data_IF_427074553897
#
_entry.id   IF_427074553897
#
_cell.length_a   1.000
_cell.length_b   1.000
_cell.length_c   1.000
_cell.angle_alpha   90.00
_cell.angle_beta   90.00
_cell.angle_gamma   90.00
#
_symmetry.space_group_name_H-M   'P 1'
#
loop_
_entity.id
_entity.type
_entity.pdbx_description
1 polymer ?
#
# COMPACT_ATOMS: atom_id res chain seq x y z
N UNK A 1 -64.60 -51.10 -22.15
CA UNK A 1 -62.93 -51.44 -22.25
C UNK A 1 -62.65 -50.20 -22.55
N UNK A 2 -62.22 -49.81 -21.46
CA UNK A 2 -61.48 -48.31 -21.25
C UNK A 2 -59.69 -48.76 -21.24
N UNK A 3 -59.01 -48.14 -21.81
CA UNK A 3 -58.07 -48.04 -22.35
C UNK A 3 -57.13 -47.37 -21.75
N UNK A 4 -56.43 -47.41 -20.44
CA UNK A 4 -55.11 -46.54 -19.14
C UNK A 4 -54.23 -46.75 -20.25
N UNK A 5 -53.65 -45.10 -20.03
CA UNK A 5 -52.05 -45.00 -20.93
C UNK A 5 -51.56 -44.58 -19.77
N UNK A 6 -50.22 -44.84 -19.11
CA UNK A 6 -49.53 -44.35 -18.45
C UNK A 6 -49.36 -43.27 -18.55
N UNK A 7 -48.75 -42.81 -17.65
CA UNK A 7 -48.25 -40.83 -18.29
C UNK A 7 -46.78 -41.80 -17.37
N UNK A 8 -46.20 -41.52 -18.46
CA UNK A 8 -44.15 -41.33 -17.84
C UNK A 8 -44.10 -40.15 -17.36
N UNK A 9 -43.72 -39.55 -15.99
CA UNK A 9 -43.54 -38.49 -15.83
C UNK A 9 -41.92 -38.57 -16.08
N UNK A 10 -40.85 -38.00 -16.60
CA UNK A 10 -39.88 -38.24 -17.34
C UNK A 10 -39.02 -37.02 -15.77
N UNK A 11 -38.77 -37.11 -15.28
CA UNK A 11 -37.75 -36.71 -14.06
C UNK A 11 -36.52 -36.15 -14.75
N UNK A 12 -36.04 -35.36 -15.81
CA UNK A 12 -35.13 -34.34 -15.80
C UNK A 12 -34.51 -34.03 -14.54
N UNK A 13 -33.55 -34.58 -13.65
CA UNK A 13 -32.50 -34.79 -12.80
C UNK A 13 -31.77 -33.59 -13.64
N UNK A 14 -31.57 -32.76 -13.21
CA UNK A 14 -30.33 -31.85 -13.57
C UNK A 14 -29.36 -31.79 -12.91
N UNK A 15 -28.29 -32.62 -13.23
CA UNK A 15 -27.27 -32.52 -12.56
C UNK A 15 -26.48 -31.14 -12.54
N UNK A 16 -27.18 -30.03 -11.45
CA UNK A 16 -25.54 -29.39 -11.30
C UNK A 16 -24.27 -30.33 -11.22
N UNK A 17 -23.68 -29.77 -12.46
CA UNK A 17 -22.18 -30.71 -12.14
C UNK A 17 -21.47 -29.57 -11.51
N UNK A 18 -21.15 -30.52 -10.04
CA UNK A 18 -20.23 -29.17 -9.40
C UNK A 18 -18.78 -29.60 -10.07
N UNK A 19 -18.15 -28.21 -10.23
CA UNK A 19 -16.58 -28.16 -10.94
C UNK A 19 -15.70 -29.52 -9.50
N UNK A 20 -15.19 -30.38 -10.21
CA UNK A 20 -14.14 -30.76 -9.44
C UNK A 20 -13.21 -29.66 -8.82
N UNK A 21 -13.14 -29.61 -7.45
CA UNK A 21 -11.60 -28.74 -7.01
C UNK A 21 -10.28 -29.25 -7.90
N UNK A 22 -9.56 -28.12 -8.72
CA UNK A 22 -8.01 -28.06 -9.40
C UNK A 22 -7.59 -28.34 -8.27
N UNK A 23 -6.31 -29.00 -8.31
CA UNK A 23 -5.21 -29.13 -7.64
C UNK A 23 -4.28 -27.48 -7.89
N UNK A 24 -4.03 -27.37 -6.31
CA UNK A 24 -3.49 -26.31 -6.38
C UNK A 24 -2.46 -25.75 -7.01
N UNK A 25 -1.38 -27.15 -7.18
CA UNK A 25 -0.23 -27.26 -8.42
C UNK A 25 -0.68 -26.88 -9.65
N UNK A 26 -1.62 -26.91 -10.28
CA UNK A 26 -2.24 -26.55 -11.58
C UNK A 26 -2.08 -24.93 -11.57
N UNK A 27 -2.35 -23.77 -10.62
CA UNK A 27 -2.02 -21.93 -10.68
C UNK A 27 -0.39 -22.02 -10.83
N UNK A 28 -0.14 -22.28 -11.59
CA UNK A 28 1.35 -22.20 -12.23
C UNK A 28 1.48 -21.01 -13.51
N UNK A 29 0.56 -20.85 -13.83
CA UNK A 29 0.45 -20.17 -15.42
C UNK A 29 0.59 -17.97 -15.15
N UNK A 30 1.82 -17.63 -15.19
CA UNK A 30 1.81 -16.31 -15.15
C UNK A 30 0.67 -15.52 -15.87
N UNK A 31 -0.43 -14.75 -14.34
CA UNK A 31 -1.69 -13.84 -14.96
C UNK A 31 -1.04 -12.63 -14.71
N UNK A 32 -0.18 -12.23 -14.48
CA UNK A 32 0.61 -10.94 -14.05
C UNK A 32 1.97 -11.15 -13.22
N UNK A 33 3.23 -10.80 -14.44
CA UNK A 33 4.31 -10.37 -13.82
C UNK A 33 4.90 -9.58 -13.14
N UNK A 34 4.97 -8.95 -12.16
CA UNK A 34 5.31 -7.52 -11.39
C UNK A 34 6.44 -7.41 -12.42
N UNK A 35 6.79 -6.38 -12.60
CA UNK A 35 8.42 -6.02 -13.29
C UNK A 35 9.28 -5.24 -12.26
N UNK A 36 8.42 -4.70 -10.60
CA UNK A 36 9.37 -3.74 -9.94
C UNK A 36 9.13 -4.23 -8.88
N UNK A 37 7.68 -4.60 -8.00
CA UNK A 37 7.73 -5.00 -7.11
C UNK A 37 8.08 -6.67 -7.11
N UNK A 38 8.68 -7.15 -5.69
CA UNK A 38 9.09 -7.74 -5.25
C UNK A 38 7.83 -9.07 -4.53
N UNK A 39 7.10 -8.41 -3.71
CA UNK A 39 6.30 -9.19 -2.92
C UNK A 39 5.02 -9.65 -3.05
N UNK A 40 4.91 -10.07 -4.24
CA UNK A 40 3.50 -10.50 -4.79
C UNK A 40 3.58 -11.19 -5.88
N UNK A 41 3.42 -12.15 -6.51
CA UNK A 41 2.75 -12.76 -7.93
C UNK A 41 1.32 -13.25 -8.08
N UNK A 42 0.63 -12.83 -9.12
CA UNK A 42 -0.37 -13.99 -9.49
C UNK A 42 -0.63 -14.54 -10.68
N UNK A 43 -1.02 -15.84 -10.65
CA UNK A 43 -0.78 -16.75 -11.16
C UNK A 43 -2.39 -17.10 -10.98
N UNK A 44 -2.59 -18.31 -12.27
CA UNK A 44 -3.79 -19.10 -12.75
C UNK A 44 -3.27 -20.24 -12.91
N UNK A 45 -4.51 -21.09 -13.92
CA UNK A 45 -4.64 -22.42 -14.05
C UNK A 45 -5.47 -22.42 -15.63
N UNK A 46 -4.19 -23.35 -16.63
CA UNK A 46 -5.23 -23.28 -17.61
C UNK A 46 -6.73 -23.89 -17.90
N UNK A 47 -7.63 -22.84 -18.42
CA UNK A 47 -8.94 -23.24 -18.85
C UNK A 47 -9.86 -23.00 -17.72
N UNK A 48 -8.84 -22.03 -16.25
CA UNK A 48 -9.48 -21.20 -15.50
C UNK A 48 -9.78 -19.87 -15.83
N UNK A 49 -10.87 -18.84 -15.06
CA UNK A 49 -10.33 -17.78 -14.94
C UNK A 49 -10.12 -17.38 -13.48
N UNK A 50 -10.01 -18.53 -12.39
CA UNK A 50 -9.90 -18.14 -10.92
C UNK A 50 -8.09 -18.01 -11.40
N UNK A 51 -8.02 -17.19 -10.03
CA UNK A 51 -6.36 -16.76 -9.66
C UNK A 51 -5.93 -16.59 -8.26
N UNK A 52 -4.59 -17.33 -8.11
CA UNK A 52 -4.12 -17.23 -7.04
C UNK A 52 -3.55 -16.20 -6.99
N UNK A 53 -3.82 -15.13 -6.17
CA UNK A 53 -2.19 -14.21 -5.48
C UNK A 53 -1.59 -14.60 -4.17
N UNK A 54 -0.10 -14.89 -5.15
CA UNK A 54 0.80 -14.86 -3.50
C UNK A 54 1.33 -13.75 -3.00
N UNK A 55 1.42 -13.41 -1.86
CA UNK A 55 2.20 -12.24 -1.06
C UNK A 55 3.13 -13.21 -0.27
N UNK A 56 4.44 -12.31 -0.62
CA UNK A 56 5.64 -12.66 -0.41
C UNK A 56 5.74 -11.42 0.73
N UNK A 57 6.24 -11.89 2.17
CA UNK A 57 6.75 -11.42 3.35
C UNK A 57 5.89 -9.84 3.01
N UNK A 58 4.77 -10.08 3.53
CA UNK A 58 4.27 -8.30 3.64
C UNK A 58 4.20 -7.95 5.17
N UNK A 59 5.29 -8.34 5.57
CA UNK A 59 5.78 -7.66 7.23
C UNK A 59 7.18 -7.89 6.96
N UNK A 60 8.20 -6.53 7.79
CA UNK A 60 9.43 -6.43 7.98
C UNK A 60 10.02 -8.43 8.98
N UNK A 61 10.63 -8.55 8.73
CA UNK A 61 10.68 -9.58 9.79
C UNK A 61 12.26 -10.61 9.26
N UNK A 62 12.38 -12.12 9.81
CA UNK A 62 13.54 -12.75 9.14
C UNK A 62 13.36 -14.25 8.62
N UNK A 63 11.59 -14.33 8.97
CA UNK A 63 10.74 -15.31 8.40
C UNK A 63 10.20 -15.18 7.49
N UNK A 64 10.82 -15.83 6.39
CA UNK A 64 10.23 -15.70 4.55
C UNK A 64 8.45 -16.51 4.60
N UNK A 65 7.38 -15.89 4.64
CA UNK A 65 6.22 -15.91 5.38
C UNK A 65 5.81 -15.71 3.36
N UNK A 66 4.62 -17.17 2.86
CA UNK A 66 3.74 -16.50 2.31
C UNK A 66 2.63 -16.44 2.48
N UNK A 67 1.71 -15.61 1.90
CA UNK A 67 0.15 -15.54 2.10
C UNK A 67 -0.64 -15.92 0.60
N UNK A 68 -1.70 -16.37 0.54
CA UNK A 68 -2.29 -17.05 -0.40
C UNK A 68 -3.57 -16.92 -0.23
N UNK A 69 -4.61 -15.89 -1.65
CA UNK A 69 -5.33 -15.28 -1.68
C UNK A 69 -6.02 -16.02 -3.08
N UNK A 70 -6.73 -17.39 -3.10
CA UNK A 70 -7.31 -17.80 -4.61
C UNK A 70 -8.97 -17.15 -4.52
N UNK A 71 -8.94 -16.49 -5.89
CA UNK A 71 -10.15 -15.76 -6.25
C UNK A 71 -11.03 -16.70 -7.20
N UNK A 72 -11.67 -17.64 -6.72
CA UNK A 72 -12.53 -17.93 -7.41
C UNK A 72 -13.50 -17.65 -8.43
N UNK A 73 -13.38 -17.75 -9.66
CA UNK A 73 -14.39 -17.19 -10.51
C UNK A 73 -15.23 -18.18 -11.28
N UNK A 74 -16.48 -17.91 -11.56
CA UNK A 74 -17.38 -18.90 -12.66
C UNK A 74 -17.92 -19.96 -11.27
N UNK A 75 -17.88 -19.94 -9.99
CA UNK A 75 -18.21 -20.93 -9.25
C UNK A 75 -17.35 -21.85 -8.87
N UNK A 76 -15.91 -21.62 -9.40
CA UNK A 76 -14.97 -22.82 -9.18
C UNK A 76 -14.71 -22.78 -7.83
N UNK A 77 -14.85 -24.50 -7.08
CA UNK A 77 -14.15 -24.50 -5.69
C UNK A 77 -12.92 -24.18 -5.65
N UNK A 78 -12.63 -23.59 -4.36
CA UNK A 78 -11.17 -23.73 -3.74
C UNK A 78 -10.24 -25.32 -4.11
N UNK A 79 -9.24 -24.89 -4.55
CA UNK A 79 -8.36 -26.27 -3.93
C UNK A 79 -8.12 -27.17 -3.32
N UNK A 80 -8.40 -28.37 -3.71
CA UNK A 80 -8.68 -29.46 -2.74
C UNK A 80 -7.28 -29.42 -1.12
N UNK A 81 -7.84 -28.93 0.26
CA UNK A 81 -6.40 -29.03 0.82
C UNK A 81 -5.93 -27.59 0.97
N UNK A 82 -6.58 -26.64 0.86
CA UNK A 82 -6.26 -25.17 0.59
C UNK A 82 -6.48 -24.48 1.93
N UNK A 83 -5.11 -23.94 2.02
CA UNK A 83 -4.74 -23.42 3.45
C UNK A 83 -4.90 -21.74 3.52
N UNK A 84 -5.04 -21.34 2.57
CA UNK A 84 -5.19 -19.80 2.11
C UNK A 84 -6.70 -19.11 2.53
N UNK A 85 -6.38 -17.66 2.25
CA UNK A 85 -8.05 -17.01 2.11
C UNK A 85 -8.59 -17.41 0.39
N UNK A 86 -9.73 -17.24 0.40
CA UNK A 86 -10.95 -17.47 -0.75
C UNK A 86 -11.75 -16.54 -0.70
N UNK A 87 -11.27 -15.66 -1.83
CA UNK A 87 -12.43 -14.83 -2.40
C UNK A 87 -13.38 -15.40 -3.60
N UNK A 88 -14.49 -15.23 -3.26
CA UNK A 88 -15.50 -15.64 -3.94
C UNK A 88 -16.10 -14.37 -5.24
N UNK A 89 -15.42 -14.61 -6.39
CA UNK A 89 -15.53 -13.45 -7.02
C UNK A 89 -15.17 -12.35 -7.27
N UNK A 90 -15.43 -11.27 -7.81
CA UNK A 90 -14.51 -9.89 -7.27
C UNK A 90 -15.35 -9.69 -5.89
N UNK A 91 -14.20 -8.67 -5.07
CA UNK A 91 -15.00 -8.16 -4.00
C UNK A 91 -15.46 -6.47 -4.03
N UNK A 92 -16.64 -6.74 -3.97
CA UNK A 92 -17.68 -5.88 -4.04
C UNK A 92 -17.69 -5.01 -2.55
N UNK A 93 -17.15 -5.04 -1.56
CA UNK A 93 -17.21 -4.61 -0.18
C UNK A 93 -16.07 -4.68 0.60
N UNK A 94 -15.18 -4.36 -0.04
CA UNK A 94 -13.77 -4.17 0.71
C UNK A 94 -13.64 -3.37 2.22
N UNK A 95 -13.10 -3.82 3.37
CA UNK A 95 -12.95 -2.90 4.03
C UNK A 95 -10.92 -2.70 4.23
N UNK A 96 -10.87 -1.51 4.12
CA UNK A 96 -9.25 -1.06 3.66
C UNK A 96 -8.54 -0.61 5.01
N UNK A 97 -7.67 -1.21 5.48
CA UNK A 97 -6.73 -1.00 7.05
C UNK A 97 -5.63 -0.20 6.16
N UNK A 98 -5.80 0.35 5.46
CA UNK A 98 -4.76 1.34 5.05
C UNK A 98 -5.30 2.71 4.11
N UNK A 99 -5.24 3.95 3.96
CA UNK A 99 -5.27 4.95 3.10
C UNK A 99 -4.57 4.70 2.03
N UNK A 100 -3.56 4.17 1.63
CA UNK A 100 -2.82 3.54 0.15
C UNK A 100 -3.76 3.09 -0.53
N UNK A 101 -4.47 1.81 0.28
CA UNK A 101 -5.26 0.61 -0.76
C UNK A 101 -6.56 1.75 -0.95
N UNK A 102 -7.07 2.54 -0.32
CA UNK A 102 -8.01 3.69 -0.65
C UNK A 102 -7.84 4.43 -2.08
N UNK A 103 -6.55 4.62 -2.09
CA UNK A 103 -5.84 5.35 -3.26
C UNK A 103 -6.13 4.85 -3.86
N UNK A 104 -5.66 3.54 -4.30
CA UNK A 104 -5.35 2.40 -5.44
C UNK A 104 -6.78 1.91 -5.64
N UNK A 105 -7.75 1.72 -5.16
CA UNK A 105 -9.13 1.30 -5.06
C UNK A 105 -10.03 2.71 -5.76
N UNK A 106 -9.91 3.91 -5.18
CA UNK A 106 -10.26 5.14 -5.90
C UNK A 106 -9.61 5.60 -7.14
N UNK A 107 -8.51 5.38 -7.55
CA UNK A 107 -7.68 5.31 -9.00
C UNK A 107 -8.21 4.52 -9.86
N UNK A 108 -8.86 3.03 -9.56
CA UNK A 108 -9.36 2.35 -10.57
C UNK A 108 -10.81 2.69 -10.81
N UNK A 109 -11.40 3.59 -9.82
CA UNK A 109 -12.97 3.87 -9.99
C UNK A 109 -13.96 2.86 -9.28
N UNK A 110 -12.88 2.71 -8.30
CA UNK A 110 -13.95 1.21 -7.45
C UNK A 110 -13.81 1.88 -6.06
N UNK A 111 -14.02 3.41 -5.69
CA UNK A 111 -14.25 3.84 -4.31
C UNK A 111 -15.75 3.48 -3.67
N UNK A 112 -17.10 3.25 -4.78
CA UNK A 112 -17.93 2.83 -4.25
C UNK A 112 -17.44 1.60 -3.63
N UNK A 113 -16.88 0.34 -3.55
CA UNK A 113 -16.39 -0.73 -3.10
C UNK A 113 -15.92 -0.75 -1.44
N UNK A 114 -15.34 0.19 -1.35
CA UNK A 114 -14.76 0.50 0.15
C UNK A 114 -15.76 1.12 0.85
N UNK A 115 -16.49 -0.31 1.71
CA UNK A 115 -17.37 -0.35 2.91
C UNK A 115 -16.67 0.11 3.85
N UNK A 116 -15.45 0.36 4.62
CA UNK A 116 -14.95 0.23 5.78
C UNK A 116 -13.50 0.18 5.48
N UNK A 117 -13.32 1.58 6.82
CA UNK A 117 -11.75 1.77 6.44
C UNK A 117 -11.36 2.60 7.76
N UNK A 118 -10.23 2.34 8.25
CA UNK A 118 -8.94 2.45 9.16
C UNK A 118 -8.88 3.84 9.34
N UNK A 119 -8.99 4.65 11.04
CA UNK A 119 -8.84 6.15 11.16
C UNK A 119 -9.62 6.91 10.26
N UNK A 120 -11.18 7.12 9.63
CA UNK A 120 -11.22 8.37 9.11
C UNK A 120 -10.96 9.18 9.44
N UNK A 121 -10.48 9.65 10.74
CA UNK A 121 -9.66 11.46 10.49
C UNK A 121 -8.56 11.39 10.13
N UNK A 122 -7.81 10.60 9.90
CA UNK A 122 -6.68 10.97 8.90
C UNK A 122 -6.78 10.81 7.37
N UNK A 123 -8.01 10.25 6.75
CA UNK A 123 -8.46 10.57 5.46
C UNK A 123 -7.90 11.60 4.85
N UNK A 124 -7.99 11.60 3.62
CA UNK A 124 -7.26 12.66 2.50
C UNK A 124 -8.31 12.82 1.72
N UNK A 125 -8.18 11.09 1.12
CA UNK A 125 -9.56 11.17 -0.07
C UNK A 125 -11.07 11.71 0.36
N UNK A 126 -11.22 12.63 -0.76
CA UNK A 126 -12.49 13.10 -0.74
C UNK A 126 -13.75 12.71 -1.04
N UNK A 127 -13.39 11.48 -1.80
CA UNK A 127 -14.65 10.59 -2.22
C UNK A 127 -14.98 9.46 -1.24
N UNK A 128 -14.05 9.52 -0.55
CA UNK A 128 -13.79 8.43 0.81
C UNK A 128 -14.22 9.34 1.85
N UNK A 129 -14.30 10.48 2.09
CA UNK A 129 -14.91 11.26 3.06
C UNK A 129 -16.03 11.47 3.13
N UNK A 130 -16.91 12.02 1.85
CA UNK A 130 -18.29 12.15 1.20
C UNK A 130 -18.78 10.89 2.18
N UNK A 131 -18.28 9.52 1.67
CA UNK A 131 -19.09 8.37 1.67
C UNK A 131 -19.42 8.12 3.00
N UNK A 132 -18.49 8.06 3.96
CA UNK A 132 -18.44 8.50 5.56
C UNK A 132 -19.47 9.27 5.77
N UNK A 133 -19.40 10.37 5.65
CA UNK A 133 -20.47 11.35 5.80
C UNK A 133 -21.66 11.02 5.39
N UNK A 134 -22.54 10.44 4.39
CA UNK A 134 -23.58 10.21 3.96
C UNK A 134 -23.90 8.47 4.50
N UNK A 135 -22.94 7.88 4.96
CA UNK A 135 -23.04 6.48 5.82
C UNK A 135 -22.74 5.13 4.83
N UNK A 136 -22.59 5.92 3.68
CA UNK A 136 -22.05 4.55 2.55
C UNK A 136 -21.13 3.58 2.63
N UNK A 137 -19.74 4.33 3.82
CA UNK A 137 -19.07 3.87 4.05
C UNK A 137 -18.90 4.11 5.60
N UNK A 138 -17.95 3.64 6.25
CA UNK A 138 -17.95 3.33 8.10
C UNK A 138 -16.19 3.65 8.51
N UNK A 139 -16.15 4.18 9.83
CA UNK A 139 -14.51 3.54 10.20
C UNK A 139 -14.50 2.58 11.32
N UNK A 140 -13.97 1.55 10.88
CA UNK A 140 -13.88 0.30 11.48
C UNK A 140 -12.86 0.36 13.26
N UNK A 141 -12.17 1.34 13.15
CA UNK A 141 -11.12 1.67 14.00
C UNK A 141 -9.64 0.90 13.36
N UNK A 142 -9.39 1.17 14.40
CA UNK A 142 -7.27 0.47 14.18
C UNK A 142 -7.25 -0.48 14.50
N UNK A 143 -6.43 -1.11 13.99
CA UNK A 143 -6.06 -2.52 14.09
C UNK A 143 -6.08 -3.96 15.81
N UNK A 144 -5.51 -2.76 16.63
CA UNK A 144 -5.62 -2.75 18.20
C UNK A 144 -6.85 -2.35 18.76
N UNK A 145 -7.85 -1.99 17.99
CA UNK A 145 -9.01 -1.96 18.69
C UNK A 145 -10.26 -1.62 17.77
N UNK A 146 -10.25 -2.68 16.85
CA UNK A 146 -11.44 -2.78 15.52
C UNK A 146 -12.89 -3.13 16.02
N UNK A 147 -13.52 -2.51 15.73
CA UNK A 147 -14.72 -2.28 16.23
C UNK A 147 -15.90 -3.52 15.47
N UNK A 148 -15.17 -5.04 15.93
CA UNK A 148 -15.96 -6.32 15.24
C UNK A 148 -17.70 -6.12 14.65
N UNK A 149 -18.30 -5.19 15.70
CA UNK A 149 -20.08 -5.50 15.18
C UNK A 149 -20.01 -4.84 14.12
N UNK A 150 -19.20 -3.50 13.96
CA UNK A 150 -19.59 -2.48 12.75
C UNK A 150 -18.94 -3.21 11.69
N UNK A 151 -17.59 -4.14 11.64
CA UNK A 151 -17.34 -4.85 10.29
C UNK A 151 -18.12 -5.64 9.89
N UNK A 152 -18.90 -6.38 10.68
CA UNK A 152 -19.75 -7.59 10.43
C UNK A 152 -21.02 -6.89 10.32
N UNK A 153 -21.32 -5.82 10.41
CA UNK A 153 -22.67 -5.24 9.96
C UNK A 153 -21.97 -4.77 8.29
N UNK A 154 -20.66 -4.27 8.18
CA UNK A 154 -20.39 -4.24 7.05
C UNK A 154 -20.50 -5.57 5.85
N UNK A 155 -20.56 -6.66 6.27
CA UNK A 155 -20.63 -7.86 5.56
C UNK A 155 -19.41 -7.92 4.26
N UNK A 156 -18.24 -7.28 5.00
CA UNK A 156 -16.88 -7.14 3.55
C UNK A 156 -16.96 -8.52 3.27
N UNK A 157 -16.59 -8.44 1.48
CA UNK A 157 -15.98 -9.73 0.85
C UNK A 157 -14.77 -10.19 0.89
N UNK A 158 -13.89 -9.10 1.65
CA UNK A 158 -12.29 -9.05 2.02
C UNK A 158 -12.32 -8.06 2.97
N UNK A 159 -11.20 -7.98 3.72
CA UNK A 159 -10.40 -7.14 4.76
C UNK A 159 -9.08 -6.87 3.97
N UNK A 160 -8.44 -5.59 3.70
CA UNK A 160 -7.09 -5.36 3.17
C UNK A 160 -6.10 -5.18 4.28
N UNK A 161 -5.62 -5.87 4.97
CA UNK A 161 -4.51 -5.36 6.19
C UNK A 161 -3.23 -4.89 5.73
N UNK A 162 -2.81 -4.09 6.80
CA UNK A 162 -1.28 -3.70 6.64
C UNK A 162 -1.08 -4.10 7.97
N UNK A 163 0.51 -4.63 7.60
CA UNK A 163 1.24 -5.79 8.27
C UNK A 163 2.51 -5.19 8.79
N UNK A 164 2.19 -5.06 10.33
CA UNK A 164 3.41 -4.21 11.50
C UNK A 164 3.98 -5.71 11.96
N UNK A 165 3.13 -6.54 12.16
CA UNK A 165 3.61 -7.33 13.93
C UNK A 165 3.54 -8.92 13.48
N UNK A 166 3.43 -9.33 11.80
CA UNK A 166 3.49 -10.70 11.75
C UNK A 166 1.96 -11.43 11.32
N UNK A 167 1.50 -12.55 11.02
CA UNK A 167 0.30 -13.37 10.54
C UNK A 167 -0.74 -13.29 11.90
N UNK A 168 -0.46 -13.85 13.08
CA UNK A 168 -1.17 -14.22 13.51
C UNK A 168 -1.56 -12.81 14.91
N UNK A 169 -2.29 -12.19 14.69
CA UNK A 169 -2.71 -10.92 15.40
C UNK A 169 -4.50 -11.46 16.02
N UNK A 170 -4.51 -10.41 16.80
CA UNK A 170 -5.70 -10.60 17.95
C UNK A 170 -7.42 -10.24 16.54
N UNK A 171 -6.65 -9.55 15.53
CA UNK A 171 -7.42 -9.03 14.17
C UNK A 171 -7.61 -10.22 13.45
N UNK A 172 -6.88 -11.31 12.98
CA UNK A 172 -6.41 -12.45 12.14
C UNK A 172 -7.58 -13.10 12.67
N UNK A 173 -6.78 -13.91 13.83
CA UNK A 173 -7.78 -14.75 14.47
C UNK A 173 -8.98 -14.57 14.56
N UNK A 174 -9.97 -13.47 14.55
CA UNK A 174 -11.18 -12.78 14.60
C UNK A 174 -11.69 -13.08 13.32
N UNK A 175 -10.87 -12.59 12.15
CA UNK A 175 -11.86 -12.94 11.11
C UNK A 175 -11.71 -14.06 10.31
N UNK A 176 -10.46 -14.88 10.51
CA UNK A 176 -11.16 -16.54 10.59
C UNK A 176 -11.97 -16.99 11.44
N UNK A 177 -11.95 -16.86 12.69
CA UNK A 177 -13.62 -17.02 13.58
C UNK A 177 -14.83 -16.52 12.76
N UNK A 178 -14.72 -15.14 12.20
CA UNK A 178 -16.17 -14.69 11.92
C UNK A 178 -16.33 -15.57 9.88
N UNK A 179 -15.26 -16.43 9.36
CA UNK A 179 -15.57 -16.23 7.80
C UNK A 179 -14.92 -15.19 7.07
N UNK A 180 -14.25 -14.01 7.56
CA UNK A 180 -14.21 -12.89 6.38
C UNK A 180 -13.12 -13.12 5.84
N UNK A 181 -12.42 -13.27 5.01
CA UNK A 181 -11.22 -13.31 3.92
C UNK A 181 -10.58 -12.02 4.28
N UNK A 182 -9.30 -12.28 4.19
CA UNK A 182 -8.37 -10.84 4.14
C UNK A 182 -6.92 -11.26 3.42
N UNK A 183 -6.42 -10.02 3.36
CA UNK A 183 -5.24 -10.05 2.69
C UNK A 183 -4.54 -9.14 3.17
N UNK A 184 -2.75 -9.52 3.37
CA UNK A 184 -2.13 -8.29 4.12
C UNK A 184 -1.53 -7.69 2.62
N UNK A 185 -1.92 -6.44 2.40
CA UNK A 185 -1.12 -6.33 1.33
C UNK A 185 0.71 -5.41 1.73
N UNK A 186 1.52 -6.41 1.09
CA UNK A 186 2.77 -6.00 0.95
C UNK A 186 3.42 -4.31 0.73
N UNK A 187 2.76 -3.78 -0.21
CA UNK A 187 3.37 -2.46 -0.63
C UNK A 187 4.61 -1.69 0.24
N UNK A 188 3.99 -1.54 1.57
CA UNK A 188 5.04 -1.29 2.24
C UNK A 188 6.44 -1.26 2.77
N UNK A 189 6.54 -2.69 2.12
CA UNK A 189 7.54 -3.63 2.52
C UNK A 189 8.83 -3.34 1.46
N UNK A 190 8.29 -2.58 0.40
CA UNK A 190 9.02 -2.51 -1.48
C UNK A 190 10.02 -1.46 -1.09
N UNK A 191 11.17 -1.90 -1.29
CA UNK A 191 12.40 -0.58 -1.81
C UNK A 191 12.07 0.13 -2.61
N UNK A 192 11.48 -0.10 -3.52
CA UNK A 192 11.16 0.39 -5.05
C UNK A 192 10.42 1.07 -5.33
N UNK A 193 10.38 2.93 -5.42
CA UNK A 193 9.00 3.37 -5.52
C UNK A 193 7.73 2.99 -6.40
N UNK A 194 8.38 2.29 -7.86
CA UNK A 194 8.11 2.31 -8.68
C UNK A 194 7.21 0.82 -8.03
N UNK A 195 7.86 -0.31 -7.48
CA UNK A 195 7.36 -1.99 -6.69
C UNK A 195 6.50 -1.64 -5.55
N UNK A 196 6.13 -0.29 -5.31
CA UNK A 196 5.14 -0.15 -3.94
C UNK A 196 3.91 0.32 -5.14
N UNK A 197 3.76 0.99 -5.73
CA UNK A 197 3.24 1.26 -6.74
C UNK A 197 2.34 0.31 -7.93
N UNK A 198 3.33 -0.73 -8.08
CA UNK A 198 3.05 -1.78 -8.85
C UNK A 198 1.56 -2.48 -7.98
N UNK A 199 1.40 -2.95 -6.61
CA UNK A 199 0.37 -2.98 -5.80
C UNK A 199 -1.04 -2.60 -6.24
N UNK A 200 -1.06 -1.78 -6.92
CA UNK A 200 -2.67 -1.42 -7.35
C UNK A 200 -3.20 -2.34 -8.68
N UNK A 201 -1.91 -3.34 -8.80
CA UNK A 201 -2.72 -4.66 -9.74
C UNK A 201 -2.98 -5.65 -9.09
N UNK A 202 -2.98 -5.75 -7.18
CA UNK A 202 -3.16 -6.55 -6.58
C UNK A 202 -4.69 -6.06 -6.19
N UNK A 203 -4.43 -4.59 -5.85
CA UNK A 203 -6.01 -4.51 -5.74
C UNK A 203 -7.10 -4.34 -6.85
N UNK A 204 -6.73 -4.31 -7.91
CA UNK A 204 -6.96 -4.43 -9.05
C UNK A 204 -7.73 -5.62 -9.40
N UNK A 205 -6.84 -6.88 -8.84
CA UNK A 205 -7.20 -8.12 -9.21
C UNK A 205 -8.26 -8.78 -8.60
N UNK A 206 -8.16 -7.88 -7.11
CA UNK A 206 -9.38 -8.54 -5.94
C UNK A 206 -10.44 -7.67 -6.63
N UNK A 207 -10.41 -6.61 -7.22
CA UNK A 207 -11.57 -5.80 -7.13
C UNK A 207 -12.14 -6.45 -8.96
N UNK A 208 -11.62 -7.13 -9.64
CA UNK A 208 -11.89 -8.13 -11.43
C UNK A 208 -11.39 -6.62 -12.34
N UNK A 209 -10.83 -5.72 -11.72
CA UNK A 209 -10.17 -5.09 -12.66
C UNK A 209 -9.03 -4.66 -13.22
N UNK A 210 -8.31 -6.20 -13.08
CA UNK A 210 -6.84 -6.75 -13.21
C UNK A 210 -6.54 -5.76 -15.13
N UNK A 211 -7.58 -5.53 -15.93
CA UNK A 211 -7.01 -4.83 -17.07
C UNK A 211 -6.70 -3.44 -16.67
N UNK A 212 -7.49 -2.47 -16.03
CA UNK A 212 -7.67 -1.21 -15.62
C UNK A 212 -6.57 -0.68 -14.66
N UNK A 213 -6.12 -2.35 -13.89
CA UNK A 213 -5.26 -1.79 -12.85
C UNK A 213 -3.67 -2.00 -13.66
N UNK A 214 -3.25 -2.71 -14.66
CA UNK A 214 -2.51 -2.80 -15.67
C UNK A 214 -2.04 -1.60 -16.47
N UNK A 215 -2.78 -1.44 -17.13
CA UNK A 215 -2.80 0.06 -17.93
C UNK A 215 -2.70 1.21 -16.75
N UNK A 216 -3.64 1.16 -15.57
CA UNK A 216 -2.76 2.74 -14.71
C UNK A 216 -1.45 2.61 -14.44
N UNK A 217 -1.10 1.29 -13.67
CA UNK A 217 0.43 0.92 -13.51
C UNK A 217 1.36 1.46 -14.50
N UNK A 218 1.15 0.99 -15.61
CA UNK A 218 1.99 0.93 -16.84
C UNK A 218 2.24 2.31 -17.42
N UNK A 219 1.21 3.25 -16.96
CA UNK A 219 1.66 4.80 -17.51
C UNK A 219 2.53 5.64 -16.70
N UNK A 220 2.78 4.92 -15.38
CA UNK A 220 3.60 5.67 -14.04
C UNK A 220 5.15 5.49 -14.37
N UNK A 221 5.79 4.21 -14.78
CA UNK A 221 7.50 4.16 -14.87
C UNK A 221 7.73 4.85 -15.88
N UNK A 222 6.96 5.28 -17.04
CA UNK A 222 7.43 6.08 -17.92
C UNK A 222 7.19 7.39 -17.41
N UNK A 223 7.16 8.12 -16.71
CA UNK A 223 6.96 9.40 -16.05
C UNK A 223 7.88 9.22 -15.31
N UNK A 224 8.13 8.28 -14.57
CA UNK A 224 9.19 8.58 -12.97
C UNK A 224 10.44 8.53 -13.85
N UNK A 225 10.62 7.34 -14.39
CA UNK A 225 11.83 6.95 -15.39
C UNK A 225 12.79 8.12 -16.11
N UNK A 226 11.67 8.81 -16.95
CA UNK A 226 12.02 10.58 -17.72
C UNK A 226 12.78 11.50 -16.47
N UNK A 227 11.93 11.30 -15.57
CA UNK A 227 12.27 12.51 -14.37
C UNK A 227 13.33 12.26 -13.59
N UNK A 228 13.72 10.53 -13.43
CA UNK A 228 14.76 10.15 -12.77
C UNK A 228 16.07 10.55 -13.57
N UNK A 229 16.09 10.44 -14.90
CA UNK A 229 17.04 10.45 -15.58
C UNK A 229 17.52 11.50 -16.17
N UNK A 230 16.48 12.97 -16.08
CA UNK A 230 16.55 14.53 -16.43
C UNK A 230 18.00 14.82 -14.64
N UNK A 231 17.06 14.16 -13.38
CA UNK A 231 17.52 14.81 -12.40
C UNK A 231 19.21 14.17 -12.09
N UNK A 232 19.36 13.05 -13.11
CA UNK A 232 20.64 12.05 -13.12
C UNK A 232 21.68 13.42 -14.11
N UNK A 233 21.17 14.08 -14.96
CA UNK A 233 21.79 14.51 -15.55
C UNK A 233 23.05 15.77 -14.80
N UNK A 234 22.01 16.23 -13.96
CA UNK A 234 22.04 17.34 -12.79
C UNK A 234 23.75 16.97 -12.16
N UNK A 235 24.74 18.08 -11.98
CA UNK A 235 25.98 17.71 -11.82
C UNK A 235 25.77 18.09 -10.35
N UNK A 236 25.07 18.57 -9.38
CA UNK A 236 24.48 18.67 -7.88
C UNK A 236 24.04 17.73 -7.50
N UNK A 237 24.74 17.77 -6.44
CA UNK A 237 24.14 16.41 -5.33
C UNK A 237 24.00 17.04 -4.23
N UNK A 238 22.91 17.40 -4.17
CA UNK A 238 22.78 17.52 -2.32
C UNK A 238 22.41 16.70 -1.54
N UNK A 239 23.62 16.81 -0.53
CA UNK A 239 23.27 16.06 0.69
C UNK A 239 21.78 16.40 1.83
N UNK A 240 20.94 15.17 1.86
CA UNK A 240 19.54 15.32 2.46
C UNK A 240 19.49 15.25 3.54
N UNK A 241 19.20 15.74 4.88
CA UNK A 241 18.75 14.94 6.13
C UNK A 241 17.28 14.51 6.16
N UNK A 242 17.13 12.95 6.60
CA UNK A 242 15.95 12.73 7.00
C UNK A 242 14.87 12.98 8.63
N UNK A 243 13.34 13.02 8.23
CA UNK A 243 12.74 12.78 9.63
C UNK A 243 12.54 13.79 10.71
N UNK A 244 12.66 13.72 11.97
CA UNK A 244 12.53 14.32 13.42
C UNK A 244 12.41 13.23 14.38
N UNK A 245 13.22 13.63 15.17
CA UNK A 245 13.07 12.47 16.36
C UNK A 245 11.76 12.66 17.05
N UNK A 246 11.15 11.27 17.36
CA UNK A 246 10.23 10.61 17.90
C UNK A 246 10.74 10.45 19.45
N UNK A 247 9.71 11.30 20.18
CA UNK A 247 10.77 11.46 21.55
C UNK A 247 11.91 11.90 21.40
N UNK A 248 13.17 11.30 22.37
CA UNK A 248 14.79 11.71 22.26
C UNK A 248 15.45 10.88 21.28
N UNK A 249 14.75 10.06 20.59
CA UNK A 249 15.44 9.18 19.56
C UNK A 249 14.84 9.63 18.17
N UNK A 250 16.30 9.58 17.24
CA UNK A 250 15.98 9.90 15.64
C UNK A 250 15.83 8.65 14.86
N UNK A 251 15.19 8.11 14.14
CA UNK A 251 14.68 7.25 13.41
C UNK A 251 15.62 7.36 11.93
N UNK A 252 16.35 7.14 11.29
CA UNK A 252 16.63 6.76 9.86
C UNK A 252 16.83 6.00 9.20
N UNK A 253 16.29 6.19 8.14
CA UNK A 253 16.10 5.02 7.21
C UNK A 253 16.77 4.52 7.00
N UNK A 254 16.75 3.04 6.37
CA UNK A 254 17.47 2.21 5.87
C UNK A 254 18.08 2.79 4.63
N UNK A 255 19.64 2.37 3.93
CA UNK A 255 20.07 2.76 3.05
C UNK A 255 18.80 2.65 1.93
N UNK A 256 18.84 0.84 1.66
CA UNK A 256 17.95 0.33 0.50
C UNK A 256 16.13 0.81 0.85
N UNK A 257 15.82 1.46 1.90
CA UNK A 257 14.30 1.99 1.87
C UNK A 257 14.11 2.56 0.69
N UNK A 258 12.97 2.83 0.38
CA UNK A 258 11.93 3.12 -0.54
C UNK A 258 12.48 5.03 -0.84
N UNK A 259 12.03 5.29 0.85
CA UNK A 259 12.67 6.48 0.93
C UNK A 259 14.03 7.56 0.07
N UNK A 260 15.16 6.71 0.71
CA UNK A 260 15.87 7.01 0.01
C UNK A 260 16.67 7.13 -1.02
N UNK A 261 15.82 5.68 -2.24
CA UNK A 261 15.58 5.64 -3.06
C UNK A 261 15.19 6.79 -4.10
N UNK A 262 14.16 6.75 -3.88
CA UNK A 262 13.51 8.10 -3.95
C UNK A 262 14.04 9.62 -4.32
N UNK A 263 15.22 9.57 -2.79
CA UNK A 263 15.98 10.75 -2.95
C UNK A 263 16.88 10.82 -4.24
N UNK A 264 17.05 9.71 -4.12
CA UNK A 264 18.52 9.23 -5.23
C UNK A 264 18.38 9.38 -6.45
N UNK A 265 17.14 9.10 -6.77
CA UNK A 265 16.46 9.10 -8.13
C UNK A 265 16.05 10.50 -8.31
N UNK A 266 16.09 11.18 -7.38
CA UNK A 266 15.96 12.90 -7.58
C UNK A 266 16.62 13.74 -7.50
N UNK A 267 18.17 13.10 -7.68
CA UNK A 267 19.49 13.64 -8.15
C UNK A 267 19.81 13.81 -6.45
N UNK A 268 19.39 13.47 -5.27
CA UNK A 268 20.31 13.65 -4.47
C UNK A 268 20.97 12.27 -3.36
N UNK A 269 21.81 13.35 -2.22
CA UNK A 269 22.19 11.93 -1.67
C UNK A 269 21.93 11.86 0.22
N UNK A 270 21.81 10.50 0.30
CA UNK A 270 21.37 10.75 1.51
C UNK A 270 22.71 11.07 2.59
N UNK A 271 21.99 12.13 3.39
CA UNK A 271 23.10 12.26 4.23
C UNK A 271 24.26 11.15 4.84
N UNK A 272 23.22 10.31 5.44
CA UNK A 272 24.04 8.78 6.45
C UNK A 272 24.38 8.19 5.37
N UNK A 273 25.53 8.43 4.54
CA UNK A 273 25.93 7.08 3.29
C UNK A 273 26.41 6.11 3.91
N UNK A 274 27.08 6.19 5.04
CA UNK A 274 27.52 4.98 6.17
C UNK A 274 26.87 3.79 6.55
N UNK A 275 25.19 4.13 6.31
CA UNK A 275 24.05 3.44 7.20
C UNK A 275 24.26 2.43 6.32
N UNK A 276 24.58 1.07 7.03
CA UNK A 276 24.76 -0.37 6.41
C UNK A 276 22.97 -1.25 7.00
N UNK A 277 22.46 -0.60 7.65
CA UNK A 277 21.48 -0.96 8.42
C UNK A 277 20.64 -1.17 7.03
N UNK A 278 19.94 -2.73 7.15
CA UNK A 278 18.75 -2.86 6.18
C UNK A 278 17.23 -2.98 7.19
N UNK A 279 17.24 -1.92 8.34
CA UNK A 279 16.19 -1.85 8.72
C UNK A 279 16.47 -0.18 9.22
N UNK A 280 15.27 0.60 9.96
CA UNK A 280 15.56 1.92 10.28
C UNK A 280 16.29 2.01 11.94
N UNK A 281 17.44 2.67 11.78
CA UNK A 281 18.24 2.77 12.84
C UNK A 281 18.30 3.90 13.39
N UNK A 282 18.14 3.09 14.84
CA UNK A 282 18.22 4.92 15.99
C UNK A 282 19.26 5.41 16.16
N UNK A 283 19.15 6.43 16.10
CA UNK A 283 20.62 7.12 16.41
C UNK A 283 20.35 8.28 17.61
N UNK A 284 21.30 9.04 18.18
CA UNK A 284 20.99 10.65 19.27
C UNK A 284 21.35 11.44 18.52
N UNK A 285 20.76 12.18 19.48
CA UNK A 285 21.00 13.41 19.10
C UNK A 285 21.73 14.64 18.23
N UNK A 286 22.95 14.16 18.99
CA UNK A 286 24.51 14.02 18.45
C UNK A 286 24.75 14.01 17.26
N UNK A 287 25.05 12.81 16.66
CA UNK A 287 24.72 11.88 15.14
C UNK A 287 24.26 12.60 14.73
N UNK A 288 22.83 13.01 14.90
CA UNK A 288 21.73 13.70 14.34
C UNK A 288 22.25 15.22 14.00
N UNK A 289 22.64 15.87 14.95
CA UNK A 289 23.59 17.39 14.98
C UNK A 289 24.81 17.31 13.55
N UNK A 290 25.54 15.85 13.90
CA UNK A 290 26.70 16.31 12.97
C UNK A 290 26.47 15.65 11.46
N UNK A 291 25.17 14.89 11.49
CA UNK A 291 24.57 14.75 10.16
C UNK A 291 24.15 16.03 8.84
N UNK A 292 22.66 16.64 10.27
CA UNK A 292 22.22 17.58 9.85
C UNK A 292 23.26 19.10 9.24
N UNK A 293 23.85 19.29 9.94
CA UNK A 293 25.36 20.00 9.83
C UNK A 293 26.14 19.76 8.67
N UNK A 294 26.09 18.54 8.20
CA UNK A 294 26.30 18.33 6.85
C UNK A 294 25.65 18.10 5.88
N UNK A 295 24.19 18.50 5.99
CA UNK A 295 23.22 18.34 5.21
C UNK A 295 22.73 19.88 4.03
N UNK A 296 22.74 19.72 3.27
CA UNK A 296 21.70 20.88 2.28
C UNK A 296 20.63 21.56 2.53
N UNK A 297 19.87 20.31 2.65
CA UNK A 297 18.00 19.85 2.79
C UNK A 297 18.06 19.03 3.85
N UNK A 298 17.00 19.27 4.65
CA UNK A 298 16.13 18.50 5.85
C UNK A 298 14.64 18.90 5.66
N UNK A 299 14.37 17.23 5.25
CA UNK A 299 12.78 16.41 4.50
C UNK A 299 12.47 16.19 5.66
N UNK A 300 10.87 15.57 5.45
CA UNK A 300 10.02 15.26 6.29
C UNK A 300 10.18 15.35 7.79
N UNK A 301 10.36 16.96 8.29
CA UNK A 301 10.19 17.12 9.77
C UNK A 301 8.49 17.73 10.08
N UNK A 302 8.26 16.26 10.48
CA UNK A 302 6.78 16.16 10.98
C UNK A 302 6.39 16.73 11.78
N UNK A 303 5.07 17.25 11.76
CA UNK A 303 4.52 18.36 12.70
C UNK A 303 4.82 19.97 12.43
N UNK A 304 5.33 20.26 11.75
CA UNK A 304 6.17 21.94 11.59
C UNK A 304 5.38 22.04 10.44
N UNK A 305 4.76 23.52 10.27
CA UNK A 305 4.44 24.02 9.14
C UNK A 305 5.05 25.75 8.67
N UNK A 306 6.21 25.80 9.53
CA UNK A 306 6.60 27.00 9.79
C UNK A 306 8.30 26.76 10.50
N UNK A 307 9.24 27.39 9.80
CA UNK A 307 10.51 27.04 10.25
C UNK A 307 10.97 27.58 11.29
N UNK A 308 9.59 28.74 11.83
CA UNK A 308 9.91 28.78 13.39
C UNK A 308 9.11 27.71 14.11
N UNK A 309 8.72 26.89 13.78
CA UNK A 309 8.37 25.51 14.47
C UNK A 309 9.22 24.71 14.46
N UNK A 310 10.18 24.66 13.31
CA UNK A 310 11.40 23.88 13.15
C UNK A 310 12.53 24.25 14.29
N UNK A 311 12.91 25.45 14.20
CA UNK A 311 13.80 25.99 15.28
C UNK A 311 13.60 25.84 16.91
N UNK A 312 11.84 25.78 17.26
CA UNK A 312 10.93 25.66 18.40
C UNK A 312 11.15 23.96 19.00
N UNK A 313 10.79 23.44 18.00
CA UNK A 313 10.79 22.14 18.60
C UNK A 313 12.01 21.48 18.36
N UNK A 314 13.23 21.93 17.52
CA UNK A 314 14.46 21.41 17.34
C UNK A 314 15.51 22.17 17.88
N UNK A 315 16.06 23.07 18.55
CA UNK A 315 16.72 24.31 18.84
C UNK A 315 17.52 23.80 18.75
N UNK A 316 18.72 22.17 18.98
CA UNK A 316 19.73 22.16 18.49
C UNK A 316 20.45 22.22 17.23
N UNK A 317 19.27 22.31 16.59
CA UNK A 317 19.64 21.97 14.95
C UNK A 317 18.95 23.24 14.28
N UNK A 318 18.97 24.52 15.21
CA UNK A 318 18.21 25.69 14.76
C UNK A 318 19.46 26.29 14.16
N UNK A 319 20.80 26.40 13.85
CA UNK A 319 21.68 26.85 13.36
C UNK A 319 22.40 25.98 12.11
N UNK A 320 21.77 24.80 11.89
CA UNK A 320 22.48 23.68 10.90
C UNK A 320 22.23 24.61 9.53
N UNK A 321 22.55 24.29 8.75
CA UNK A 321 22.76 24.87 6.97
C UNK A 321 21.35 25.04 6.71
N UNK A 322 20.48 23.68 6.47
CA UNK A 322 19.60 23.64 6.27
C UNK A 322 18.34 24.76 7.00
N UNK A 323 18.80 24.66 7.96
CA UNK A 323 17.68 25.41 8.77
C UNK A 323 17.76 26.90 8.61
N UNK A 324 19.08 27.36 8.86
CA UNK A 324 19.54 28.39 8.10
C UNK A 324 19.04 29.10 6.53
N UNK A 325 19.32 28.64 6.10
CA UNK A 325 19.19 29.05 4.45
C UNK A 325 17.40 28.53 4.54
N UNK A 326 16.74 27.95 4.98
CA UNK A 326 15.28 27.72 4.86
C UNK A 326 15.37 26.46 3.85
N UNK A 327 15.83 25.58 3.66
CA UNK A 327 16.11 24.22 2.85
C UNK A 327 15.22 23.22 3.48
N UNK A 328 14.09 23.44 4.40
CA UNK A 328 13.56 22.21 5.29
C UNK A 328 12.16 22.31 4.27
N UNK A 329 11.27 20.95 3.99
CA UNK A 329 10.73 20.67 3.55
C UNK A 329 9.54 19.19 4.31
N UNK A 330 8.56 19.84 4.39
CA UNK A 330 7.61 18.28 5.08
C UNK A 330 6.35 17.82 4.01
N UNK A 331 5.90 16.76 3.74
CA UNK A 331 4.87 16.47 3.03
C UNK A 331 3.64 16.97 3.50
N UNK A 332 3.28 18.42 3.71
CA UNK A 332 2.56 18.68 4.87
C UNK A 332 1.41 19.62 4.15
N UNK A 333 1.34 19.65 2.78
CA UNK A 333 0.95 20.57 1.62
C UNK A 333 -0.63 20.22 1.43
N UNK A 334 -0.78 18.47 1.70
CA UNK A 334 -1.57 18.07 1.31
C UNK A 334 -2.05 16.91 2.43
N UNK A 335 -1.91 17.68 3.96
CA UNK A 335 -2.50 17.49 5.10
C UNK A 335 -3.75 17.87 5.62
N UNK A 336 -4.52 16.76 6.68
CA UNK A 336 -5.54 17.37 7.58
C UNK A 336 -5.18 17.37 8.41
N UNK A 337 -6.19 18.32 9.51
CA UNK A 337 -5.87 18.77 11.18
C UNK A 337 -5.56 17.40 11.65
N UNK A 338 -6.10 16.49 11.47
CA UNK A 338 -5.59 15.23 12.21
C UNK A 338 -4.38 14.78 12.46
N UNK A 339 -3.47 15.13 10.95
CA UNK A 339 -2.58 14.76 10.77
C UNK A 339 -2.20 13.24 9.42
N UNK A 340 -3.50 13.26 8.87
CA UNK A 340 -3.38 12.18 7.49
C UNK A 340 -2.88 12.95 6.44
N UNK A 341 -1.92 12.76 5.70
CA UNK A 341 -1.36 13.23 4.67
C UNK A 341 -1.46 12.40 3.63
N UNK A 342 -1.35 13.16 2.37
CA UNK A 342 -1.56 12.42 0.73
C UNK A 342 -0.75 11.74 0.40
N UNK A 343 0.88 11.91 0.98
CA UNK A 343 1.74 11.19 0.67
C UNK A 343 1.56 9.88 0.83
N UNK A 344 0.96 9.50 2.00
CA UNK A 344 0.84 8.38 2.83
C UNK A 344 -0.60 7.52 1.80
N UNK A 345 -0.90 8.00 1.03
CA UNK A 345 -2.79 7.74 0.65
C UNK A 345 -2.01 7.90 -0.94
N UNK A 346 -2.23 9.09 -2.06
CA UNK A 346 -2.06 8.86 -3.14
C UNK A 346 -0.70 8.86 -4.05
N UNK A 347 0.07 9.42 -2.66
CA UNK A 347 1.53 9.48 -2.68
C UNK A 347 2.70 7.83 -2.96
N UNK A 348 1.98 7.12 -2.00
CA UNK A 348 2.06 5.45 -2.83
C UNK A 348 2.15 4.94 -4.40
N UNK A 349 1.02 5.67 -4.24
CA UNK A 349 0.98 4.94 -6.09
C UNK A 349 1.28 5.94 -6.86
N UNK A 350 1.44 7.14 -6.72
CA UNK A 350 1.82 7.88 -7.97
C UNK A 350 3.77 8.50 -7.75
N UNK A 351 4.27 7.63 -7.26
CA UNK A 351 5.77 7.78 -6.97
C UNK A 351 6.58 9.29 -7.67
N UNK A 352 5.85 9.01 -9.49
CA UNK A 352 6.46 9.87 -10.26
C UNK A 352 5.73 11.57 -9.86
N UNK A 353 4.89 12.06 -9.61
CA UNK A 353 4.33 13.38 -8.85
C UNK A 353 5.89 13.53 -7.79
N UNK A 354 5.86 12.43 -6.80
CA UNK A 354 6.68 12.62 -5.42
C UNK A 354 7.70 13.14 -5.81
N UNK A 355 8.54 12.75 -6.83
CA UNK A 355 9.77 12.51 -7.92
C UNK A 355 9.49 13.68 -8.19
N UNK A 356 8.73 14.51 -9.39
CA UNK A 356 8.57 15.88 -9.47
C UNK A 356 8.91 16.82 -8.69
N UNK A 357 7.96 16.29 -7.43
CA UNK A 357 8.64 17.39 -6.19
C UNK A 357 9.93 17.78 -5.87
N UNK A 358 10.31 16.45 -5.58
CA UNK A 358 11.74 16.45 -5.16
C UNK A 358 13.28 16.62 -6.19
N UNK A 359 12.48 16.47 -7.55
CA UNK A 359 13.69 16.84 -8.22
C UNK A 359 13.40 18.88 -8.42
N UNK A 360 12.05 19.18 -8.51
CA UNK A 360 11.96 20.28 -8.31
C UNK A 360 12.48 21.44 -7.02
N UNK A 361 12.73 20.69 -5.44
CA UNK A 361 13.14 21.03 -4.41
C UNK A 361 14.55 21.05 -5.03
N UNK A 362 15.37 20.29 -5.21
CA UNK A 362 16.98 19.67 -5.40
C UNK A 362 17.48 20.53 -6.32
N UNK A 363 16.85 20.94 -7.54
CA UNK A 363 17.31 21.23 -8.77
C UNK A 363 16.66 22.93 -9.12
N UNK A 364 16.06 23.17 -8.86
CA UNK A 364 15.64 24.41 -9.11
C UNK A 364 15.49 25.66 -7.78
N UNK A 365 15.29 24.86 -6.62
CA UNK A 365 16.27 25.65 -5.78
C UNK A 365 15.22 26.40 -5.10
N UNK A 366 14.15 26.71 -5.35
CA UNK A 366 13.31 27.70 -4.59
C UNK A 366 11.66 26.92 -4.78
N UNK A 367 10.97 26.25 -4.08
CA UNK A 367 9.76 26.28 -3.84
C UNK A 367 9.32 27.28 -2.90
N UNK A 368 8.82 28.07 -3.18
CA UNK A 368 7.74 29.28 -2.28
C UNK A 368 6.58 28.49 -1.50
N UNK A 369 6.93 27.97 -0.50
CA UNK A 369 5.43 27.65 0.24
C UNK A 369 4.64 28.76 0.33
#
# INVERSE_FOLDING_TARGET
MRRLLPLLCGLLLAACGQRAARPIGDFTLPVYTPRYASGFEITGAAGSRSTLVTVHNPWYGDEVTDQYLFIARDGEPAPAGFEGQVLRDEARRVVCMSGSYIAMLDALGAADRVAGVSGAQYLINETLRRRIARGEAADVGFDSNVDFERLMALRPDLVMLFGIGGADTALTGKLRELGIPYLYMGEHCEESPLGKSEWVVVAAEIAGLRTEGSRLFAAIPERYERLRTLAQQTAARPRVMLNTPYRDTWFMPARNSYMVRLLEDAGARYVFEENTATQTLPIDIEQAYYLTSKSDFWLNVSGCNTLDEVRRQNPRLADTPPVREGRVYDNNRRRNAAGGSDFCESGVLRPDRVLADLVHIFQIGRAHV
#
